data_IF_399016722267
#
_entry.id   IF_399016722267
#
_cell.length_a   1.000
_cell.length_b   1.000
_cell.length_c   1.000
_cell.angle_alpha   90.00
_cell.angle_beta   90.00
_cell.angle_gamma   90.00
#
_symmetry.space_group_name_H-M   'P 1'
#
loop_
_entity.id
_entity.type
_entity.pdbx_description
1 polymer ?
#
# COMPACT_ATOMS: atom_id res chain seq x y z
N UNK A 1 10.95 -30.25 26.01
CA UNK A 1 10.74 -28.84 25.31
C UNK A 1 9.11 -28.47 25.12
N UNK A 2 8.91 -27.08 25.21
CA UNK A 2 7.50 -26.57 24.83
C UNK A 2 7.25 -25.51 24.38
N UNK A 3 7.28 -25.69 22.79
CA UNK A 3 6.95 -23.96 21.69
C UNK A 3 5.50 -23.92 22.34
N UNK A 4 5.82 -22.31 22.57
CA UNK A 4 4.78 -21.49 22.40
C UNK A 4 4.34 -20.45 20.79
N UNK A 5 3.19 -20.49 20.39
CA UNK A 5 3.39 -19.80 18.88
C UNK A 5 2.13 -18.61 19.68
N UNK A 6 2.49 -17.28 19.28
CA UNK A 6 1.49 -16.28 19.19
C UNK A 6 0.95 -16.74 17.36
N UNK A 7 -0.89 -16.37 17.79
CA UNK A 7 -1.19 -16.73 16.44
C UNK A 7 -1.81 -15.32 16.18
N UNK A 8 -1.54 -14.63 14.99
CA UNK A 8 -2.00 -13.02 14.22
C UNK A 8 -2.61 -13.77 13.39
N UNK A 9 -3.96 -12.41 13.33
CA UNK A 9 -4.76 -12.78 12.07
C UNK A 9 -4.52 -11.29 11.36
N UNK A 10 -4.21 -11.21 9.68
CA UNK A 10 -4.53 -9.88 8.76
C UNK A 10 -5.63 -9.96 8.26
N UNK A 11 -5.95 -8.98 7.96
CA UNK A 11 -7.52 -8.77 7.04
C UNK A 11 -6.90 -8.24 5.44
N UNK A 12 -7.79 -8.34 5.01
CA UNK A 12 -7.64 -8.32 3.26
C UNK A 12 -8.58 -6.55 2.90
N UNK A 13 -7.91 -5.75 1.87
CA UNK A 13 -9.15 -4.42 1.45
C UNK A 13 -9.24 -4.95 0.37
N UNK A 14 -10.24 -4.80 -0.16
CA UNK A 14 -10.75 -4.61 -1.72
C UNK A 14 -11.11 -3.62 -2.68
N UNK A 15 -10.37 -2.97 -3.11
CA UNK A 15 -9.90 -1.88 -4.11
C UNK A 15 -11.21 -1.96 -5.52
N UNK A 16 -12.35 -1.18 -5.81
CA UNK A 16 -12.79 -1.68 -6.73
C UNK A 16 -13.16 -0.12 -7.65
N UNK A 17 -13.18 0.10 -8.89
CA UNK A 17 -13.36 1.31 -9.34
C UNK A 17 -14.02 1.20 -10.66
N UNK A 18 -14.90 1.67 -11.11
CA UNK A 18 -15.85 1.72 -12.68
C UNK A 18 -15.21 2.47 -13.71
N UNK A 19 -14.59 2.65 -14.48
CA UNK A 19 -14.33 3.75 -16.03
C UNK A 19 -15.22 3.71 -16.84
N UNK A 20 -16.01 4.78 -17.25
CA UNK A 20 -17.10 5.08 -17.67
C UNK A 20 -16.67 5.75 -18.52
N UNK A 21 -17.18 5.92 -19.81
CA UNK A 21 -17.13 6.30 -21.21
C UNK A 21 -18.28 6.29 -22.35
N UNK A 22 -18.46 7.74 -21.92
CA UNK A 22 -19.99 7.74 -23.29
C UNK A 22 -19.85 7.28 -24.66
N UNK A 23 -21.03 6.25 -24.61
CA UNK A 23 -20.78 5.41 -26.23
C UNK A 23 -20.51 6.04 -27.77
N UNK A 24 -21.06 7.36 -27.69
CA UNK A 24 -21.31 8.26 -28.64
C UNK A 24 -19.76 8.67 -28.93
N UNK A 25 -19.18 9.38 -27.63
CA UNK A 25 -17.58 9.61 -27.12
C UNK A 25 -16.64 8.50 -28.04
N UNK A 26 -16.97 7.35 -27.56
CA UNK A 26 -16.17 6.34 -28.06
C UNK A 26 -15.88 5.72 -29.67
N UNK A 27 -17.45 5.90 -30.31
CA UNK A 27 -17.47 6.01 -31.40
C UNK A 27 -16.96 6.74 -32.41
N UNK A 28 -16.95 8.14 -32.13
CA UNK A 28 -16.58 9.46 -32.57
C UNK A 28 -15.03 8.80 -32.47
N UNK A 29 -14.58 8.55 -32.07
CA UNK A 29 -12.75 7.89 -32.25
C UNK A 29 -12.60 6.59 -33.87
N UNK A 30 -13.42 6.18 -34.52
CA UNK A 30 -13.52 5.83 -35.66
C UNK A 30 -12.57 4.47 -35.15
N UNK A 31 -11.90 4.14 -35.92
CA UNK A 31 -10.66 2.99 -35.95
C UNK A 31 -9.81 2.74 -34.62
N UNK A 32 -9.78 4.13 -33.91
CA UNK A 32 -8.79 3.85 -32.86
C UNK A 32 -9.19 4.01 -31.55
N UNK A 33 -10.84 3.54 -31.53
CA UNK A 33 -11.63 3.29 -30.18
C UNK A 33 -10.93 2.71 -29.28
N UNK A 34 -10.51 1.58 -29.55
CA UNK A 34 -10.20 0.43 -28.50
C UNK A 34 -8.68 0.91 -27.94
N UNK A 35 -7.86 1.79 -28.66
CA UNK A 35 -6.54 2.33 -27.92
C UNK A 35 -6.89 3.19 -27.37
N UNK A 36 -7.84 4.55 -27.44
CA UNK A 36 -8.05 5.59 -26.82
C UNK A 36 -8.90 4.74 -25.41
N UNK A 37 -9.69 3.83 -25.53
CA UNK A 37 -10.23 3.34 -25.00
C UNK A 37 -9.35 2.74 -23.40
N UNK A 38 -8.25 2.40 -24.02
CA UNK A 38 -6.74 1.57 -23.45
C UNK A 38 -6.48 2.83 -22.55
N UNK A 39 -5.96 3.66 -23.32
CA UNK A 39 -5.34 5.02 -22.40
C UNK A 39 -6.55 5.58 -21.26
N UNK A 40 -7.48 5.85 -21.24
CA UNK A 40 -8.39 5.95 -20.48
C UNK A 40 -8.18 4.97 -19.37
N UNK A 41 -8.77 4.00 -19.50
CA UNK A 41 -8.63 2.76 -18.55
C UNK A 41 -6.88 2.91 -18.21
N UNK A 42 -6.18 3.57 -18.38
CA UNK A 42 -4.43 3.40 -17.65
C UNK A 42 -4.67 4.71 -16.62
N UNK A 43 -5.63 5.49 -16.75
CA UNK A 43 -5.04 6.26 -15.87
C UNK A 43 -6.20 5.58 -14.40
N UNK A 44 -6.90 5.44 -14.75
CA UNK A 44 -7.75 4.40 -13.55
C UNK A 44 -6.76 3.52 -13.20
N UNK A 45 -6.22 2.01 -13.76
CA UNK A 45 -5.31 1.92 -13.28
C UNK A 45 -3.93 2.28 -12.56
N UNK A 46 -3.34 3.35 -12.91
CA UNK A 46 -2.43 3.93 -12.16
C UNK A 46 -2.92 4.96 -10.89
N UNK A 47 -4.27 5.17 -10.83
CA UNK A 47 -4.67 5.69 -9.58
C UNK A 47 -5.30 4.44 -8.66
N UNK A 48 -5.46 3.53 -8.88
CA UNK A 48 -5.62 2.15 -8.32
C UNK A 48 -4.00 1.91 -7.38
N UNK A 49 -3.32 2.08 -8.45
CA UNK A 49 -1.62 1.79 -8.01
C UNK A 49 -1.38 1.87 -6.97
N UNK A 50 -1.42 3.50 -6.86
CA UNK A 50 -1.17 4.55 -5.98
C UNK A 50 -1.82 4.13 -4.74
N UNK A 51 -3.11 3.83 -4.51
CA UNK A 51 -3.97 3.49 -3.43
C UNK A 51 -3.43 2.00 -2.91
N UNK A 52 -3.36 1.53 -3.82
CA UNK A 52 -2.90 -0.14 -3.34
C UNK A 52 -1.47 -0.05 -2.53
N UNK A 53 -0.66 1.04 -3.06
CA UNK A 53 0.76 1.22 -2.32
C UNK A 53 0.74 2.14 -1.53
N UNK A 54 -0.07 3.66 -1.19
CA UNK A 54 -0.14 3.71 0.03
C UNK A 54 -0.63 3.08 0.86
N UNK A 55 -2.00 1.83 0.70
CA UNK A 55 -2.08 1.36 1.88
C UNK A 55 -1.56 0.43 2.36
N UNK A 56 -0.29 0.21 1.80
CA UNK A 56 0.75 -1.12 2.08
C UNK A 56 1.14 -0.24 3.01
N UNK A 57 1.95 0.70 2.53
CA UNK A 57 2.93 1.52 3.64
C UNK A 57 2.10 2.05 4.72
N UNK A 58 1.17 3.02 4.70
CA UNK A 58 0.14 3.72 5.96
C UNK A 58 -1.39 2.84 5.66
N UNK A 59 -1.47 1.67 5.41
CA UNK A 59 -3.18 1.22 5.34
C UNK A 59 -3.23 1.09 7.31
N UNK A 60 -4.55 1.43 7.43
CA UNK A 60 -4.89 1.03 9.34
C UNK A 60 -6.27 0.90 9.13
N UNK A 61 -6.46 -0.32 9.51
CA UNK A 61 -8.19 -1.03 9.63
C UNK A 61 -8.83 -0.32 11.25
N UNK A 62 -7.80 0.36 11.98
CA UNK A 62 -8.21 1.58 13.21
C UNK A 62 -8.99 2.91 12.25
N UNK A 63 -8.27 3.37 11.53
CA UNK A 63 -8.69 4.32 10.56
C UNK A 63 -9.73 4.24 10.12
N UNK A 64 -9.96 3.19 9.05
CA UNK A 64 -10.53 2.51 7.71
C UNK A 64 -10.53 1.18 7.78
N UNK A 65 -12.05 0.64 8.39
CA UNK A 65 -12.15 -0.70 8.18
C UNK A 65 -12.28 -1.33 6.75
N UNK A 66 -11.78 -0.60 5.69
CA UNK A 66 -11.80 -1.04 4.57
C UNK A 66 -10.50 -1.27 3.98
N UNK A 67 -9.71 -0.53 4.57
CA UNK A 67 -8.26 -0.71 4.31
C UNK A 67 -7.69 -2.03 5.08
N UNK A 68 -6.09 -2.79 4.67
CA UNK A 68 -5.93 -3.42 5.85
C UNK A 68 -4.40 -3.00 6.49
N UNK A 69 -4.01 -3.61 7.49
CA UNK A 69 -2.93 -2.84 8.37
C UNK A 69 -1.48 -3.09 7.31
N UNK A 70 -0.87 -1.60 7.00
CA UNK A 70 0.50 -1.36 6.66
C UNK A 70 1.57 -1.16 7.76
N UNK A 71 2.97 -0.94 6.99
CA UNK A 71 4.01 -0.89 7.80
C UNK A 71 4.12 -0.10 8.50
N UNK A 72 3.59 0.96 8.12
CA UNK A 72 3.74 2.40 9.21
C UNK A 72 2.85 1.65 10.77
N UNK A 73 1.66 1.29 10.07
CA UNK A 73 0.62 0.63 11.56
C UNK A 73 1.68 -0.25 12.48
N UNK A 74 2.10 -1.21 11.57
CA UNK A 74 2.81 -2.37 12.72
C UNK A 74 4.38 -1.58 12.95
N UNK A 75 4.94 -1.12 12.40
CA UNK A 75 6.95 -0.62 13.08
C UNK A 75 6.13 0.72 13.47
N UNK A 76 5.07 0.74 14.30
CA UNK A 76 4.59 2.53 14.75
C UNK A 76 5.51 2.86 16.22
N UNK A 77 5.40 1.94 17.19
CA UNK A 77 5.84 2.03 18.45
C UNK A 77 7.51 1.34 18.71
N UNK A 78 7.95 2.59 19.42
CA UNK A 78 9.08 2.11 19.99
C UNK A 78 9.16 1.44 21.65
N UNK A 79 7.69 1.86 22.10
CA UNK A 79 7.36 1.74 23.33
C UNK A 79 5.89 1.90 23.10
N UNK A 80 4.79 1.05 23.45
CA UNK A 80 3.69 0.51 23.51
C UNK A 80 3.30 1.54 24.40
N UNK A 81 2.41 2.81 23.72
CA UNK A 81 1.81 3.61 24.90
C UNK A 81 0.19 3.08 25.68
N UNK A 82 -0.06 2.11 25.79
CA UNK A 82 -0.97 1.61 26.45
C UNK A 82 -0.44 0.71 27.26
N UNK A 83 0.77 -0.28 27.60
CA UNK A 83 1.22 -0.96 28.04
C UNK A 83 2.67 -0.49 29.01
N UNK A 84 3.15 0.62 28.03
CA UNK A 84 4.70 1.25 28.38
C UNK A 84 5.79 0.33 28.92
N UNK A 85 5.95 -0.94 27.40
CA UNK A 85 6.87 -2.18 27.10
C UNK A 85 6.96 -1.89 25.95
N UNK A 86 8.45 -2.02 25.15
CA UNK A 86 9.08 -2.09 24.31
C UNK A 86 8.44 -3.52 23.60
N UNK A 87 7.45 -3.14 22.41
CA UNK A 87 7.24 -4.51 21.65
C UNK A 87 8.47 -5.43 21.19
N UNK A 88 8.20 -6.47 20.97
CA UNK A 88 9.31 -7.23 19.94
C UNK A 88 9.83 -6.63 18.82
N UNK A 89 9.06 -5.98 17.96
CA UNK A 89 9.63 -5.41 17.03
C UNK A 89 10.15 -3.76 16.90
N UNK A 90 10.66 -3.67 18.21
CA UNK A 90 10.81 -1.99 18.39
C UNK A 90 12.44 -1.93 17.50
N UNK A 91 12.94 -3.38 18.33
CA UNK A 91 14.19 -3.46 17.75
C UNK A 91 14.51 -3.77 16.48
N UNK A 92 13.57 -3.65 15.73
CA UNK A 92 13.86 -3.24 13.71
C UNK A 92 13.48 -1.68 13.15
N UNK A 93 13.38 -0.86 14.75
CA UNK A 93 12.69 0.65 14.29
C UNK A 93 14.01 0.96 14.54
N UNK A 94 14.99 2.00 13.68
CA UNK A 94 16.01 2.54 14.49
C UNK A 94 15.82 4.19 13.59
N UNK A 95 15.58 4.95 15.11
CA UNK A 95 15.62 6.07 15.10
C UNK A 95 16.81 7.09 14.74
N UNK A 96 16.02 7.74 13.56
CA UNK A 96 17.65 8.88 13.03
C UNK A 96 17.24 10.02 13.90
N UNK A 97 16.92 10.35 14.78
CA UNK A 97 16.90 11.68 15.65
C UNK A 97 16.11 12.64 15.66
N UNK A 98 15.06 12.86 14.56
CA UNK A 98 14.56 14.03 13.61
C UNK A 98 12.85 14.05 14.86
N UNK A 99 13.44 15.68 14.72
CA UNK A 99 11.43 15.77 15.90
C UNK A 99 10.63 16.21 15.03
N UNK A 100 9.69 16.75 15.75
CA UNK A 100 8.38 17.60 15.09
C UNK A 100 7.69 17.00 13.72
N UNK A 101 7.46 17.96 12.43
CA UNK A 101 7.06 16.97 11.73
C UNK A 101 6.81 17.08 10.08
N UNK A 102 7.83 17.11 9.82
CA UNK A 102 9.10 17.56 8.80
C UNK A 102 9.79 16.10 8.58
N UNK A 103 9.42 15.43 9.26
CA UNK A 103 9.83 13.62 9.24
C UNK A 103 9.52 12.91 8.12
N UNK A 104 10.23 12.29 7.77
CA UNK A 104 10.35 10.86 6.54
C UNK A 104 10.53 9.44 7.80
N UNK A 105 10.58 8.41 6.54
CA UNK A 105 11.05 7.29 7.17
C UNK A 105 11.43 6.35 5.85
N UNK A 106 12.07 5.54 6.19
CA UNK A 106 12.55 4.72 5.20
C UNK A 106 12.19 2.97 5.80
N UNK A 107 11.87 2.25 4.42
CA UNK A 107 11.29 1.15 5.00
C UNK A 107 12.20 0.11 4.39
N UNK A 108 12.99 -1.06 4.83
CA UNK A 108 13.59 -2.32 4.36
C UNK A 108 12.71 -3.36 4.48
N UNK A 109 12.33 -4.33 3.35
CA UNK A 109 11.10 -5.25 3.36
C UNK A 109 12.22 -7.04 3.06
N UNK A 110 12.39 -7.92 3.42
CA UNK A 110 12.31 -8.70 2.87
C UNK A 110 11.34 -9.60 2.56
N UNK A 111 10.76 -9.70 1.43
CA UNK A 111 9.78 -10.28 0.40
C UNK A 111 10.15 -12.15 0.65
N UNK A 112 8.78 -12.68 1.01
CA UNK A 112 8.93 -14.11 1.23
C UNK A 112 7.92 -14.79 1.89
N UNK A 113 7.37 -15.69 2.01
CA UNK A 113 6.16 -16.51 1.70
C UNK A 113 6.59 -17.13 3.34
N UNK A 114 7.40 -17.01 3.83
CA UNK A 114 7.56 -16.89 5.86
C UNK A 114 7.95 -15.88 6.23
N UNK A 115 7.90 -14.92 5.24
CA UNK A 115 8.50 -13.27 6.08
C UNK A 115 7.27 -12.08 5.48
N UNK A 116 7.80 -11.46 4.94
CA UNK A 116 6.59 -10.42 4.15
C UNK A 116 5.90 -11.10 2.86
N UNK A 117 4.87 -10.92 2.86
CA UNK A 117 4.33 -11.13 1.51
C UNK A 117 2.80 -10.53 1.52
N UNK A 118 2.25 -10.15 0.05
CA UNK A 118 1.19 -9.85 0.09
C UNK A 118 0.25 -11.26 -0.11
N UNK A 119 -1.08 -11.16 0.19
CA UNK A 119 -1.75 -11.85 -0.21
C UNK A 119 -3.44 -11.66 -0.71
N UNK A 120 -3.66 -12.43 -0.80
CA UNK A 120 -5.52 -12.17 -1.66
C UNK A 120 -6.34 -13.62 -0.89
N UNK A 121 -7.64 -12.90 -0.36
CA UNK A 121 -8.64 -13.52 -0.37
C UNK A 121 -9.01 -15.38 -1.60
N UNK A 122 -9.08 -16.09 -0.63
CA UNK A 122 -9.49 -17.56 -1.20
C UNK A 122 -10.62 -17.20 -1.76
N UNK A 123 -10.91 -17.55 -3.17
CA UNK A 123 -11.76 -17.48 -4.67
C UNK A 123 -11.27 -16.14 -5.40
N UNK A 124 -10.91 -15.19 -5.18
CA UNK A 124 -10.61 -14.75 -5.79
C UNK A 124 -8.97 -14.39 -6.67
N UNK A 125 -8.86 -13.33 -7.67
CA UNK A 125 -7.25 -14.14 -8.12
C UNK A 125 -6.47 -12.95 -7.72
N UNK A 126 -5.40 -13.62 -7.69
CA UNK A 126 -3.71 -12.71 -7.23
C UNK A 126 -3.78 -11.21 -8.11
N UNK A 127 -3.60 -10.26 -8.35
CA UNK A 127 -3.59 -8.83 -8.75
C UNK A 127 -4.66 -8.02 -9.10
N UNK A 128 -4.16 -6.90 -10.11
CA UNK A 128 -5.37 -6.39 -10.65
C UNK A 128 -6.30 -7.50 -11.84
N UNK A 129 -7.69 -7.52 -11.50
CA UNK A 129 -8.77 -7.92 -12.22
C UNK A 129 -9.27 -7.07 -12.72
N UNK A 130 -9.07 -7.01 -14.60
CA UNK A 130 -9.96 -6.02 -15.74
C UNK A 130 -10.78 -6.74 -16.14
N UNK A 131 -12.38 -6.37 -16.19
CA UNK A 131 -13.34 -6.92 -16.74
C UNK A 131 -14.28 -5.91 -17.74
N UNK A 132 -14.16 -5.53 -19.14
CA UNK A 132 -14.58 -5.32 -19.87
C UNK A 132 -16.18 -5.49 -19.64
N UNK A 133 -17.22 -4.53 -19.28
CA UNK A 133 -18.64 -4.85 -19.33
C UNK A 133 -19.14 -4.80 -20.23
N UNK A 134 -18.51 -3.96 -21.95
CA UNK A 134 -19.17 -3.24 -22.80
C UNK A 134 -20.17 -2.54 -22.57
N UNK A 135 -20.98 -2.17 -23.42
CA UNK A 135 -22.40 -1.42 -23.31
C UNK A 135 -22.91 -1.44 -22.18
N UNK A 136 -23.57 -0.46 -21.53
CA UNK A 136 -24.46 -0.84 -20.49
C UNK A 136 -24.87 0.63 -20.32
N UNK A 137 -26.49 0.65 -19.79
CA UNK A 137 -26.74 1.72 -19.99
C UNK A 137 -26.48 2.79 -18.37
N UNK A 138 -26.46 3.68 -18.40
CA UNK A 138 -25.88 4.43 -17.09
C UNK A 138 -26.45 5.24 -16.73
N UNK A 139 -27.07 5.88 -15.42
CA UNK A 139 -27.43 6.76 -15.10
C UNK A 139 -26.42 8.50 -14.76
N UNK A 140 -26.55 9.54 -15.31
CA UNK A 140 -25.77 11.02 -15.39
C UNK A 140 -26.77 11.32 -14.04
N UNK A 141 -25.80 12.51 -13.50
CA UNK A 141 -25.99 13.11 -12.14
C UNK A 141 -27.76 13.52 -12.09
N UNK A 142 -28.13 13.62 -13.13
CA UNK A 142 -29.97 14.07 -13.24
C UNK A 142 -30.73 13.04 -13.36
N UNK A 143 -30.29 11.69 -13.09
CA UNK A 143 -30.53 10.62 -13.23
C UNK A 143 -31.60 10.25 -15.17
N UNK A 144 -31.05 10.87 -15.69
CA UNK A 144 -30.64 10.46 -16.70
C UNK A 144 -30.28 9.66 -17.40
N UNK A 145 -30.62 8.90 -18.31
CA UNK A 145 -30.04 7.53 -18.54
C UNK A 145 -28.68 7.87 -19.84
N UNK A 146 -27.76 7.56 -20.45
CA UNK A 146 -27.04 7.32 -21.42
C UNK A 146 -26.65 5.84 -21.54
N UNK A 147 -25.86 5.92 -22.75
CA UNK A 147 -25.26 4.61 -23.10
C UNK A 147 -23.70 4.93 -23.03
N UNK A 148 -23.09 4.12 -22.05
CA UNK A 148 -21.54 3.76 -21.97
C UNK A 148 -20.94 2.82 -21.80
N UNK A 149 -19.55 2.58 -22.17
CA UNK A 149 -19.05 1.48 -22.22
C UNK A 149 -18.18 1.78 -20.86
N UNK A 150 -18.16 0.63 -20.28
CA UNK A 150 -17.72 0.23 -18.60
C UNK A 150 -16.58 -0.77 -18.58
N UNK A 151 -15.55 -0.72 -17.98
CA UNK A 151 -14.37 -1.50 -17.55
C UNK A 151 -14.99 -1.79 -16.01
N UNK A 152 -14.21 -2.14 -15.36
CA UNK A 152 -14.62 -2.95 -13.84
C UNK A 152 -13.63 -3.77 -13.73
N UNK A 153 -12.65 -2.74 -12.59
CA UNK A 153 -11.51 -2.73 -12.07
C UNK A 153 -11.63 -3.78 -10.63
N UNK A 154 -10.62 -4.91 -10.16
CA UNK A 154 -10.68 -5.30 -8.93
C UNK A 154 -9.65 -5.61 -8.52
N UNK A 155 -9.55 -5.42 -7.32
CA UNK A 155 -7.96 -5.10 -6.78
C UNK A 155 -7.90 -5.99 -5.02
N UNK A 156 -8.00 -7.32 -4.75
CA UNK A 156 -7.70 -7.76 -3.85
C UNK A 156 -6.66 -7.70 -2.81
N UNK A 157 -6.18 -7.43 -1.89
CA UNK A 157 -4.90 -7.07 -1.31
C UNK A 157 -4.89 -7.04 0.16
N UNK A 158 -3.90 -8.01 0.70
CA UNK A 158 -3.57 -7.89 2.40
C UNK A 158 -2.02 -8.38 2.17
N UNK A 159 -1.79 -7.52 3.16
CA UNK A 159 -0.49 -7.03 3.51
C UNK A 159 -0.04 -8.47 5.07
N UNK A 160 0.65 -9.34 4.98
CA UNK A 160 1.01 -10.60 6.18
C UNK A 160 2.53 -10.18 6.96
N UNK A 161 2.91 -9.69 7.71
CA UNK A 161 4.27 -9.79 8.07
C UNK A 161 4.23 -11.03 9.21
N UNK A 162 4.83 -12.47 9.00
CA UNK A 162 4.93 -13.34 9.27
C UNK A 162 5.65 -13.29 10.48
N UNK A 163 6.98 -12.93 10.14
CA UNK A 163 8.85 -12.32 11.05
C UNK A 163 8.37 -11.23 10.84
N UNK A 164 8.51 -10.71 12.16
CA UNK A 164 8.66 -8.98 12.23
C UNK A 164 10.00 -8.37 12.16
N UNK A 165 11.05 -9.70 12.09
CA UNK A 165 12.29 -9.81 11.44
C UNK A 165 12.35 -9.10 9.76
N UNK A 166 11.99 -9.72 9.40
CA UNK A 166 12.03 -9.10 8.00
C UNK A 166 11.74 -8.11 7.59
N UNK A 167 11.39 -6.86 8.52
CA UNK A 167 11.19 -5.63 8.10
C UNK A 167 12.26 -4.46 8.89
N UNK A 168 12.79 -3.98 8.70
CA UNK A 168 13.30 -2.68 9.19
C UNK A 168 12.76 -1.20 8.99
N UNK A 169 12.38 -0.48 9.90
CA UNK A 169 11.96 0.62 9.76
C UNK A 169 13.37 1.91 10.14
N UNK A 170 13.39 2.34 9.39
CA UNK A 170 14.78 3.58 10.09
C UNK A 170 13.29 5.13 10.08
N UNK A 171 13.13 5.88 11.16
CA UNK A 171 11.46 6.56 11.74
C UNK A 171 12.99 7.72 11.88
N UNK A 172 11.61 8.85 11.76
CA UNK A 172 12.39 10.08 12.30
C UNK A 172 12.85 10.62 11.45
N UNK A 173 13.82 10.68 10.00
CA UNK A 173 14.57 11.24 9.33
C UNK A 173 14.02 12.89 9.00
N UNK A 174 14.57 13.49 9.48
CA UNK A 174 14.35 15.19 9.28
C UNK A 174 14.85 15.94 7.68
N UNK A 175 14.25 15.61 6.97
CA UNK A 175 14.54 16.13 5.40
C UNK A 175 14.97 17.62 5.13
N UNK A 176 15.06 18.41 6.38
CA UNK A 176 15.25 19.98 6.42
C UNK A 176 16.87 19.60 6.70
N UNK A 177 17.09 18.79 7.49
CA UNK A 177 18.43 18.98 8.09
C UNK A 177 19.20 18.13 7.58
N UNK A 178 18.60 16.86 6.85
CA UNK A 178 19.81 16.30 5.51
C UNK A 178 20.53 17.32 4.62
N UNK A 179 22.22 16.43 4.83
CA UNK A 179 23.01 17.71 3.98
C UNK A 179 23.77 16.08 3.25
N UNK A 180 24.05 16.50 2.00
CA UNK A 180 25.06 15.58 1.09
C UNK A 180 26.34 14.91 1.87
N UNK A 181 27.04 15.80 2.18
CA UNK A 181 28.03 15.29 3.45
C UNK A 181 27.66 14.61 4.78
N UNK A 182 26.49 14.38 4.90
CA UNK A 182 26.16 13.99 6.53
C UNK A 182 26.67 14.73 7.84
N UNK A 183 27.39 16.13 7.38
CA UNK A 183 27.33 16.94 8.62
C UNK A 183 26.87 17.32 9.48
N UNK A 184 25.36 16.94 9.14
CA UNK A 184 23.78 17.56 9.42
C UNK A 184 23.16 16.54 9.09
N UNK A 185 22.06 16.61 10.33
CA UNK A 185 21.35 15.50 9.91
C UNK A 185 21.56 13.90 10.19
N UNK A 186 20.62 13.19 10.04
CA UNK A 186 21.13 11.74 9.32
C UNK A 186 21.97 10.95 8.87
N UNK A 187 22.94 10.54 9.43
CA UNK A 187 23.74 9.92 7.94
C UNK A 187 22.75 8.49 7.47
N UNK A 188 22.61 8.73 6.50
CA UNK A 188 21.22 7.53 5.72
C UNK A 188 22.40 6.51 5.41
N UNK A 189 23.83 6.55 4.73
CA UNK A 189 24.60 5.71 4.75
C UNK A 189 25.38 4.52 5.89
N UNK A 190 24.82 5.16 6.74
CA UNK A 190 25.19 4.33 8.35
C UNK A 190 23.94 3.18 8.63
N UNK A 191 22.64 4.55 8.79
CA UNK A 191 22.04 3.77 9.05
C UNK A 191 20.97 2.78 8.12
N UNK A 192 21.42 2.60 7.20
CA UNK A 192 20.77 1.83 5.82
C UNK A 192 22.08 0.26 6.46
N UNK A 193 23.52 0.61 6.48
CA UNK A 193 24.15 -0.37 6.79
C UNK A 193 23.80 -1.20 8.35
N UNK A 194 23.37 -0.41 9.43
CA UNK A 194 22.79 -1.26 10.61
C UNK A 194 21.56 -1.95 10.13
N UNK A 195 20.72 -1.27 9.45
CA UNK A 195 19.15 -1.56 9.08
C UNK A 195 19.44 -2.84 8.49
N UNK A 196 20.43 -3.08 7.44
CA UNK A 196 20.83 -4.36 7.12
C UNK A 196 21.57 -5.44 7.73
N UNK A 197 22.25 -5.14 8.41
CA UNK A 197 22.67 -5.67 9.61
C UNK A 197 21.37 -6.66 10.18
N UNK A 198 20.36 -5.94 10.62
CA UNK A 198 19.34 -5.91 11.63
C UNK A 198 18.49 -7.48 11.31
N UNK A 199 19.06 -7.59 9.22
CA UNK A 199 17.89 -8.18 8.52
C UNK A 199 18.50 -9.94 8.97
N UNK A 200 17.38 -11.03 8.60
CA UNK A 200 18.48 -12.30 9.10
C UNK A 200 19.20 -13.33 7.57
#
# INVERSE_FOLDING_TARGET
EKTSRVQVSDSTGQLTSYSEVDKTLYDLQGENKKQWRSEEDAGFLEGMSQEVMENIIYGDVAGDVSTFNGLATRYNHLIDPETSVAPANAVNILEAGGTGTDNTSIYIVQWGREKTHLFYPQGTQAGLDIQDKGQQTVLDAQSGRFEAMRTYFQWDVGLSVRDWRSVVRIANIDVSDLSKDASTGANLIDLLDEALSLLP
#
